data_IF_563977001343
#
_entry.id   IF_563977001343
#
_cell.length_a   1.000
_cell.length_b   1.000
_cell.length_c   1.000
_cell.angle_alpha   90.00
_cell.angle_beta   90.00
_cell.angle_gamma   90.00
#
_symmetry.space_group_name_H-M   'P 1'
#
loop_
_entity.id
_entity.type
_entity.pdbx_description
1 polymer ?
#
# COMPACT_ATOMS: atom_id res chain seq x y z
N UNK A 1 22.53 28.38 -9.39
CA UNK A 1 23.68 27.65 -9.39
C UNK A 1 24.93 27.24 -10.31
N UNK A 2 24.70 27.91 -11.35
CA UNK A 2 26.01 27.83 -12.30
C UNK A 2 27.24 28.26 -12.06
N UNK A 3 27.53 29.54 -11.02
CA UNK A 3 28.79 30.43 -10.70
C UNK A 3 29.58 29.64 -9.45
N UNK A 4 28.85 28.86 -9.01
CA UNK A 4 29.98 27.84 -7.76
C UNK A 4 30.63 27.19 -8.47
N UNK A 5 30.28 25.98 -9.96
CA UNK A 5 30.72 24.75 -10.50
C UNK A 5 31.89 25.50 -11.45
N UNK A 6 31.75 26.66 -11.77
CA UNK A 6 32.94 27.34 -12.67
C UNK A 6 34.09 27.93 -11.52
N UNK A 7 34.02 27.89 -10.28
CA UNK A 7 35.11 28.04 -9.82
C UNK A 7 35.66 26.86 -9.59
N UNK A 8 35.36 26.38 -8.71
CA UNK A 8 36.00 24.71 -8.61
C UNK A 8 36.27 23.71 -9.68
N UNK A 9 36.15 24.20 -11.16
CA UNK A 9 37.11 23.81 -12.15
C UNK A 9 38.04 24.54 -12.51
N UNK A 10 38.30 25.88 -12.15
CA UNK A 10 39.46 26.39 -12.55
C UNK A 10 40.53 25.90 -11.18
N UNK A 11 40.19 25.60 -9.91
CA UNK A 11 41.09 25.28 -9.08
C UNK A 11 41.32 24.12 -9.50
N UNK A 12 40.64 22.85 -9.56
CA UNK A 12 41.44 21.88 -10.29
C UNK A 12 42.40 22.23 -11.32
N UNK A 13 41.97 22.46 -12.14
CA UNK A 13 43.12 22.97 -13.57
C UNK A 13 44.40 23.45 -13.23
N UNK A 14 44.16 24.63 -12.05
CA UNK A 14 45.21 24.78 -11.54
C UNK A 14 45.94 24.33 -10.55
N UNK A 15 45.45 23.26 -9.79
CA UNK A 15 45.76 22.51 -8.91
C UNK A 15 46.73 20.94 -9.81
N UNK A 16 45.69 20.22 -10.88
CA UNK A 16 46.71 19.98 -11.92
C UNK A 16 47.46 20.71 -12.71
N UNK A 17 47.80 21.58 -12.73
CA UNK A 17 49.28 21.87 -13.42
C UNK A 17 50.30 22.41 -12.67
N UNK A 18 49.84 22.67 -11.28
CA UNK A 18 50.94 22.68 -9.77
C UNK A 18 51.65 21.24 -9.83
N UNK A 19 50.43 19.85 -9.97
CA UNK A 19 51.20 18.33 -9.93
C UNK A 19 52.04 18.51 -10.86
N UNK A 20 51.22 18.83 -12.40
CA UNK A 20 52.63 18.11 -13.73
C UNK A 20 53.67 19.01 -13.21
N UNK A 21 53.95 20.16 -13.01
CA UNK A 21 54.71 21.25 -12.86
C UNK A 21 56.26 20.72 -11.91
N UNK A 22 55.56 19.80 -10.34
CA UNK A 22 56.47 19.67 -9.76
C UNK A 22 56.90 17.94 -9.97
N UNK A 23 56.39 16.92 -10.74
CA UNK A 23 56.65 15.96 -10.95
C UNK A 23 57.79 16.42 -12.51
N UNK A 24 57.46 17.65 -13.41
CA UNK A 24 58.50 18.05 -14.08
C UNK A 24 60.40 18.03 -13.19
N UNK A 25 59.64 19.09 -12.17
CA UNK A 25 60.99 19.48 -11.27
C UNK A 25 61.54 18.15 -10.75
N UNK A 26 60.82 17.43 -10.02
CA UNK A 26 61.51 16.17 -9.76
C UNK A 26 62.31 15.27 -10.83
N UNK A 27 61.60 15.25 -11.50
CA UNK A 27 62.47 14.55 -12.49
C UNK A 27 63.47 14.91 -13.16
N UNK A 28 63.64 16.48 -13.39
CA UNK A 28 65.20 17.53 -13.56
C UNK A 28 65.58 17.21 -12.71
N UNK A 29 65.54 16.98 -11.16
CA UNK A 29 66.38 16.77 -9.99
C UNK A 29 67.25 15.65 -10.08
N UNK A 30 66.28 14.63 -10.81
CA UNK A 30 66.63 13.16 -10.18
C UNK A 30 67.86 12.96 -11.32
N UNK A 31 67.45 13.95 -12.73
CA UNK A 31 68.65 13.71 -13.72
C UNK A 31 69.54 14.50 -13.71
N UNK A 32 69.59 15.55 -13.24
CA UNK A 32 70.67 16.10 -12.56
C UNK A 32 71.92 15.53 -11.07
N UNK A 33 70.81 14.67 -10.75
CA UNK A 33 71.46 13.37 -9.61
C UNK A 33 72.39 12.45 -10.61
N UNK A 34 72.49 12.01 -11.47
CA UNK A 34 72.84 11.19 -12.56
C UNK A 34 74.07 11.67 -13.40
N UNK A 35 74.06 12.88 -12.97
CA UNK A 35 75.08 13.46 -13.64
C UNK A 35 75.06 14.01 -15.65
N UNK A 36 73.84 14.40 -15.84
CA UNK A 36 73.39 14.85 -16.53
C UNK A 36 73.73 16.59 -16.55
N UNK A 37 73.42 17.35 -17.70
CA UNK A 37 73.37 18.62 -17.46
C UNK A 37 72.50 19.13 -17.13
N UNK A 38 72.25 20.27 -16.89
CA UNK A 38 70.85 21.09 -17.02
C UNK A 38 70.16 21.18 -17.95
N UNK A 39 70.39 21.09 -19.29
CA UNK A 39 69.41 21.65 -20.47
C UNK A 39 69.04 20.13 -20.83
N UNK A 40 70.07 19.03 -20.81
CA UNK A 40 69.59 17.73 -21.26
C UNK A 40 68.53 17.18 -19.73
N UNK A 41 69.16 17.33 -18.64
CA UNK A 41 68.06 17.05 -17.71
C UNK A 41 66.75 17.41 -18.04
N UNK A 42 66.52 18.65 -18.00
CA UNK A 42 65.52 19.25 -18.60
C UNK A 42 64.61 19.08 -19.98
N UNK A 43 65.16 18.63 -21.26
CA UNK A 43 65.03 18.31 -21.64
C UNK A 43 64.45 16.78 -21.96
N UNK A 44 65.58 15.51 -21.15
CA UNK A 44 64.50 14.65 -21.01
C UNK A 44 63.38 14.43 -19.95
N UNK A 45 63.07 15.45 -19.22
CA UNK A 45 62.11 15.49 -17.79
C UNK A 45 60.88 15.95 -19.20
N UNK A 46 60.68 16.79 -19.86
CA UNK A 46 59.82 17.09 -20.65
C UNK A 46 59.72 15.81 -21.50
N UNK A 47 60.44 15.42 -22.50
CA UNK A 47 60.41 14.03 -23.24
C UNK A 47 59.37 12.79 -22.54
N UNK A 48 60.02 12.60 -21.57
CA UNK A 48 59.48 11.72 -20.63
C UNK A 48 57.87 12.02 -19.96
N UNK A 49 57.37 12.88 -20.07
CA UNK A 49 56.00 13.10 -19.48
C UNK A 49 55.40 13.68 -20.39
N UNK A 50 56.02 13.88 -21.52
CA UNK A 50 54.72 14.35 -22.90
C UNK A 50 54.25 15.77 -22.71
N UNK A 51 54.02 16.25 -23.71
CA UNK A 51 53.28 17.10 -23.99
C UNK A 51 52.05 17.59 -22.85
N UNK A 52 52.40 18.38 -21.69
CA UNK A 52 51.31 18.23 -20.49
C UNK A 52 49.46 18.80 -21.32
N UNK A 53 49.93 18.96 -22.53
CA UNK A 53 48.46 18.83 -23.43
C UNK A 53 47.64 17.88 -23.65
N UNK A 54 48.43 16.68 -23.77
CA UNK A 54 47.93 15.20 -23.80
C UNK A 54 47.29 14.80 -22.43
N UNK A 55 48.20 15.05 -21.57
CA UNK A 55 47.30 14.38 -19.85
C UNK A 55 46.54 15.23 -19.78
N UNK A 56 46.17 16.75 -19.97
CA UNK A 56 45.19 17.47 -19.89
C UNK A 56 43.73 17.22 -20.81
N UNK A 57 44.22 16.74 -22.04
CA UNK A 57 42.86 16.16 -22.79
C UNK A 57 42.73 14.68 -22.33
N UNK A 58 43.30 13.97 -22.12
CA UNK A 58 43.20 12.45 -21.08
C UNK A 58 41.91 12.65 -19.96
N UNK A 59 42.42 13.84 -19.10
CA UNK A 59 41.59 13.60 -18.13
C UNK A 59 40.52 14.81 -18.23
N UNK A 60 40.46 15.54 -19.35
CA UNK A 60 39.17 15.89 -19.96
C UNK A 60 38.55 15.40 -20.05
N UNK A 61 38.83 14.31 -20.98
CA UNK A 61 37.73 13.39 -21.35
C UNK A 61 36.82 12.44 -20.75
N UNK A 62 37.73 12.03 -19.76
CA UNK A 62 37.41 11.35 -18.70
C UNK A 62 36.22 12.05 -17.68
N UNK A 63 36.07 13.15 -17.72
CA UNK A 63 35.44 13.99 -17.10
C UNK A 63 33.83 14.61 -17.55
N UNK A 64 32.57 14.00 -17.00
CA UNK A 64 31.86 14.39 -16.84
C UNK A 64 30.54 14.81 -17.90
N UNK A 65 31.32 15.52 -18.97
CA UNK A 65 30.53 17.01 -19.99
C UNK A 65 30.64 15.75 -21.56
N UNK A 66 31.42 15.52 -21.60
CA UNK A 66 32.16 14.43 -22.39
C UNK A 66 30.98 12.69 -22.33
N UNK A 67 31.06 12.40 -21.29
CA UNK A 67 29.92 10.91 -20.97
C UNK A 67 28.74 11.52 -21.45
N UNK A 68 27.68 12.71 -21.18
CA UNK A 68 26.58 12.74 -21.17
C UNK A 68 25.99 13.47 -23.05
N UNK A 69 27.33 13.67 -23.48
CA UNK A 69 27.57 13.79 -25.25
C UNK A 69 27.91 12.49 -26.11
N UNK A 70 28.69 11.53 -24.98
CA UNK A 70 28.71 10.48 -25.72
C UNK A 70 27.49 9.44 -25.52
N UNK A 71 26.76 9.71 -24.44
CA UNK A 71 25.48 8.83 -23.64
C UNK A 71 23.65 9.15 -25.28
N UNK A 72 23.80 10.61 -25.00
CA UNK A 72 22.91 11.66 -26.25
C UNK A 72 23.43 10.94 -27.54
N UNK A 73 24.70 10.51 -27.79
CA UNK A 73 25.09 10.63 -29.15
C UNK A 73 24.78 8.56 -29.20
N UNK A 74 24.65 7.67 -28.23
CA UNK A 74 24.81 6.27 -27.99
C UNK A 74 23.42 6.12 -28.28
N UNK A 75 22.71 6.88 -27.47
CA UNK A 75 21.25 6.93 -27.51
C UNK A 75 20.40 7.31 -28.77
N UNK A 76 20.90 8.26 -29.57
CA UNK A 76 20.49 8.33 -31.16
C UNK A 76 20.78 7.53 -31.81
N UNK A 77 22.04 6.69 -31.85
CA UNK A 77 22.62 5.42 -32.63
C UNK A 77 21.93 4.61 -32.10
N UNK A 78 21.37 4.06 -31.16
CA UNK A 78 20.66 2.94 -30.62
C UNK A 78 19.10 3.29 -31.10
N UNK A 79 18.36 4.06 -30.82
CA UNK A 79 16.90 4.36 -31.75
C UNK A 79 17.24 4.19 -33.22
N UNK A 80 18.07 4.77 -34.22
CA UNK A 80 18.37 4.70 -35.27
C UNK A 80 18.66 3.21 -35.89
N UNK A 81 19.37 2.56 -34.51
CA UNK A 81 19.78 1.03 -35.30
C UNK A 81 18.36 0.20 -35.40
N UNK A 82 17.39 0.22 -33.79
CA UNK A 82 16.02 -0.42 -33.56
C UNK A 82 15.30 0.13 -34.52
N UNK A 83 14.93 1.24 -35.43
CA UNK A 83 14.03 1.85 -36.50
C UNK A 83 14.68 0.84 -37.92
N UNK A 84 15.63 0.78 -37.82
CA UNK A 84 15.95 -0.08 -38.71
C UNK A 84 15.88 -1.64 -38.55
N UNK A 85 15.45 -2.07 -38.16
CA UNK A 85 15.38 -3.72 -37.55
C UNK A 85 13.81 -3.27 -36.73
N UNK A 86 12.75 -2.85 -37.57
CA UNK A 86 11.22 -3.04 -36.97
C UNK A 86 10.87 -4.53 -36.44
N UNK A 87 11.32 -5.56 -36.90
CA UNK A 87 10.89 -7.20 -36.24
C UNK A 87 11.18 -7.34 -35.33
N UNK A 88 12.42 -7.02 -34.92
CA UNK A 88 13.77 -7.36 -33.87
C UNK A 88 12.82 -6.69 -32.65
N UNK A 89 12.96 -5.20 -33.02
CA UNK A 89 12.34 -4.30 -32.47
C UNK A 89 11.12 -4.63 -31.55
N UNK A 90 9.90 -4.74 -32.28
CA UNK A 90 8.98 -5.54 -31.79
C UNK A 90 8.85 -6.45 -30.87
N UNK A 91 9.60 -7.27 -31.09
CA UNK A 91 9.65 -8.90 -30.22
C UNK A 91 10.41 -8.33 -29.41
N UNK A 92 11.48 -7.35 -29.18
CA UNK A 92 12.32 -7.14 -28.15
C UNK A 92 11.04 -5.89 -26.95
N UNK A 93 10.68 -5.06 -27.30
CA UNK A 93 9.80 -4.65 -26.88
C UNK A 93 8.11 -5.33 -26.10
N UNK A 94 7.52 -6.27 -26.85
CA UNK A 94 6.56 -6.96 -26.77
C UNK A 94 7.43 -8.35 -25.20
N UNK A 95 8.31 -8.45 -25.67
CA UNK A 95 8.97 -9.96 -24.69
C UNK A 95 8.89 -8.75 -23.69
N UNK A 96 10.32 -7.56 -23.23
CA UNK A 96 9.86 -6.88 -22.04
C UNK A 96 8.68 -6.20 -21.27
N UNK A 97 8.38 -5.67 -22.64
CA UNK A 97 6.19 -5.36 -22.01
C UNK A 97 5.81 -6.90 -21.28
N UNK A 98 5.73 -7.53 -21.75
CA UNK A 98 4.65 -8.84 -21.64
C UNK A 98 5.59 -8.91 -19.80
N UNK A 99 6.96 -9.08 -19.72
CA UNK A 99 8.07 -9.85 -18.59
C UNK A 99 7.34 -8.42 -17.41
N UNK A 100 7.59 -7.31 -17.90
CA UNK A 100 7.25 -6.08 -16.78
C UNK A 100 5.90 -6.10 -16.39
N UNK A 101 5.38 -6.26 -17.34
CA UNK A 101 3.96 -5.93 -17.11
C UNK A 101 3.07 -7.06 -16.33
N UNK A 102 3.45 -8.57 -16.83
CA UNK A 102 3.42 -9.80 -15.39
C UNK A 102 3.96 -9.36 -14.16
N UNK A 103 4.77 -8.45 -14.07
CA UNK A 103 5.38 -8.70 -13.07
C UNK A 103 4.85 -7.58 -11.64
N UNK A 104 4.65 -6.14 -12.83
CA UNK A 104 3.83 -5.21 -12.22
C UNK A 104 2.26 -5.54 -12.21
N UNK A 105 1.80 -6.93 -12.85
CA UNK A 105 0.10 -7.01 -12.31
C UNK A 105 -0.01 -7.72 -11.09
N UNK A 106 0.99 -8.78 -11.11
CA UNK A 106 1.35 -9.68 -9.46
C UNK A 106 1.41 -8.98 -8.79
N UNK A 107 2.61 -7.83 -8.64
CA UNK A 107 2.86 -6.96 -7.54
C UNK A 107 1.44 -6.28 -7.02
N UNK A 108 1.33 -5.66 -8.31
CA UNK A 108 -0.19 -4.76 -7.75
C UNK A 108 -1.54 -5.43 -7.46
N UNK A 109 -1.66 -6.60 -7.40
CA UNK A 109 -2.47 -7.46 -7.15
C UNK A 109 -2.27 -7.81 -5.23
N UNK A 110 -0.90 -7.95 -5.11
CA UNK A 110 -0.27 -8.39 -3.97
C UNK A 110 -0.03 -7.59 -2.84
N UNK A 111 0.32 -6.28 -3.29
CA UNK A 111 0.31 -5.00 -2.85
C UNK A 111 -1.33 -4.34 -2.55
N UNK A 112 -1.92 -4.76 -3.45
CA UNK A 112 -3.27 -4.16 -3.04
C UNK A 112 -4.45 -5.63 -1.85
N UNK A 113 -3.74 -6.44 -1.95
CA UNK A 113 -4.70 -7.52 -1.05
C UNK A 113 -3.49 -7.57 -0.27
N UNK A 114 -1.91 -7.76 0.33
CA UNK A 114 -1.16 -8.88 1.10
C UNK A 114 -0.85 -7.14 2.15
N UNK A 115 -0.08 -6.19 1.24
CA UNK A 115 0.57 -5.63 2.03
C UNK A 115 0.17 -3.72 2.31
N UNK A 116 -1.21 -3.52 1.55
CA UNK A 116 -1.72 -2.27 1.69
C UNK A 116 -2.55 -2.55 3.54
N UNK A 117 -2.08 -1.60 4.24
CA UNK A 117 -2.72 -1.82 5.43
C UNK A 117 -4.47 -1.50 5.55
N UNK A 118 -4.98 -2.13 5.93
CA UNK A 118 -6.46 -2.33 6.46
C UNK A 118 -6.86 -0.33 6.68
N UNK A 119 -7.73 -0.29 5.89
CA UNK A 119 -8.35 1.64 6.23
C UNK A 119 -8.72 1.88 7.54
N UNK A 120 -8.20 1.02 8.83
CA UNK A 120 -9.09 1.35 10.30
C UNK A 120 -8.07 2.12 11.05
N UNK A 121 -8.58 2.30 12.24
CA UNK A 121 -7.80 3.62 12.98
C UNK A 121 -6.08 2.89 13.17
N UNK A 122 -6.63 1.49 13.72
CA UNK A 122 -5.11 0.90 14.39
C UNK A 122 -5.09 -0.95 13.40
N UNK A 123 -5.01 -0.93 12.68
CA UNK A 123 -4.64 -2.62 11.62
C UNK A 123 -4.24 -3.41 12.50
N UNK A 124 -3.15 -3.15 12.62
CA UNK A 124 -1.98 -3.90 13.41
C UNK A 124 -2.16 -4.05 14.78
N UNK A 125 -3.37 -3.67 15.77
CA UNK A 125 -3.81 -3.80 17.11
C UNK A 125 -5.38 -4.54 16.44
N UNK A 126 -6.02 -4.94 15.40
CA UNK A 126 -7.05 -6.11 15.08
C UNK A 126 -6.76 -7.31 15.03
N UNK A 127 -6.84 -7.78 15.82
CA UNK A 127 -7.26 -9.63 15.59
C UNK A 127 -8.44 -10.24 15.19
N UNK A 128 -8.69 -11.08 14.65
CA UNK A 128 -9.64 -11.72 14.11
C UNK A 128 -9.37 -13.24 14.81
N UNK A 129 -10.28 -13.51 15.50
CA UNK A 129 -10.04 -14.90 16.50
C UNK A 129 -11.44 -16.07 15.55
N UNK A 130 -10.55 -16.99 14.87
CA UNK A 130 -11.39 -17.92 14.22
C UNK A 130 -10.99 -19.27 15.30
N UNK A 131 -12.03 -20.20 15.54
CA UNK A 131 -11.70 -21.86 16.10
C UNK A 131 -11.86 -22.50 14.95
N UNK A 132 -11.70 -23.77 15.94
CA UNK A 132 -11.84 -24.76 14.48
C UNK A 132 -11.62 -25.86 15.45
N UNK A 133 -12.63 -26.79 15.10
CA UNK A 133 -12.85 -28.24 15.85
C UNK A 133 -12.01 -29.35 15.46
N UNK A 134 -10.99 -30.08 15.82
CA UNK A 134 -10.11 -31.34 15.03
C UNK A 134 -11.26 -32.30 14.78
N UNK A 135 -12.11 -32.49 15.52
CA UNK A 135 -13.14 -33.51 15.34
C UNK A 135 -13.99 -33.25 14.50
N UNK A 136 -14.33 -32.11 14.20
CA UNK A 136 -15.51 -31.80 13.38
C UNK A 136 -14.94 -31.31 11.96
N UNK A 137 -13.81 -31.17 11.10
CA UNK A 137 -13.31 -30.86 10.15
C UNK A 137 -12.54 -29.77 10.24
N UNK A 138 -11.42 -29.44 9.02
CA UNK A 138 -10.80 -28.43 9.39
C UNK A 138 -11.40 -27.02 9.00
N UNK A 139 -12.50 -27.10 8.80
CA UNK A 139 -13.24 -25.83 8.95
C UNK A 139 -13.92 -24.70 9.78
N UNK A 140 -13.65 -23.45 9.68
CA UNK A 140 -13.91 -22.56 10.99
C UNK A 140 -15.19 -22.95 11.49
N UNK A 141 -15.41 -23.06 12.85
CA UNK A 141 -16.60 -23.16 13.55
C UNK A 141 -16.87 -21.77 14.01
N UNK A 142 -18.32 -21.36 14.56
CA UNK A 142 -18.51 -20.68 14.87
C UNK A 142 -18.67 -20.29 16.24
N UNK A 143 -18.32 -19.08 17.06
CA UNK A 143 -18.79 -19.58 18.57
C UNK A 143 -20.39 -19.39 18.79
N UNK A 144 -20.17 -19.82 20.17
CA UNK A 144 -21.50 -20.07 20.69
C UNK A 144 -21.91 -18.61 21.74
N UNK A 145 -22.68 -17.84 21.69
CA UNK A 145 -23.17 -16.67 22.74
C UNK A 145 -22.68 -17.16 24.25
N UNK A 146 -22.40 -17.70 24.74
CA UNK A 146 -21.52 -17.91 25.90
C UNK A 146 -19.98 -17.87 26.05
N UNK A 147 -19.78 -18.27 25.13
CA UNK A 147 -18.10 -18.02 24.42
C UNK A 147 -17.67 -17.15 24.81
N UNK A 148 -18.62 -16.22 24.13
CA UNK A 148 -18.64 -14.59 23.52
C UNK A 148 -18.47 -14.20 24.98
N UNK A 149 -19.21 -14.70 25.65
CA UNK A 149 -19.38 -13.97 26.87
C UNK A 149 -18.23 -14.01 28.48
N UNK A 150 -17.55 -15.19 27.89
CA UNK A 150 -16.52 -15.84 28.61
C UNK A 150 -15.06 -15.15 28.19
N UNK A 151 -15.33 -15.14 26.84
CA UNK A 151 -14.04 -14.26 26.35
C UNK A 151 -13.82 -12.66 26.80
N UNK A 152 -15.63 -12.17 26.55
CA UNK A 152 -15.71 -10.40 26.84
C UNK A 152 -15.14 -10.20 28.76
N UNK A 153 -15.60 -11.37 29.11
CA UNK A 153 -15.46 -11.75 31.13
C UNK A 153 -13.84 -11.35 31.58
N UNK A 154 -13.70 -12.46 30.91
CA UNK A 154 -12.04 -13.71 31.08
C UNK A 154 -11.20 -12.64 30.65
N UNK A 155 -10.87 -12.29 29.08
CA UNK A 155 -10.26 -11.67 28.89
C UNK A 155 -9.30 -10.59 29.47
N UNK A 156 -8.05 -10.81 29.79
CA UNK A 156 -7.18 -9.15 30.05
C UNK A 156 -6.45 -8.39 29.10
N UNK A 157 -6.49 -9.71 27.76
CA UNK A 157 -5.23 -8.89 26.99
C UNK A 157 -6.03 -8.36 25.41
N UNK A 158 -7.14 -7.98 25.64
CA UNK A 158 -8.04 -7.19 24.52
C UNK A 158 -8.41 -5.54 25.36
N UNK A 159 -8.45 -4.51 24.61
CA UNK A 159 -9.09 -3.38 25.41
C UNK A 159 -10.41 -3.44 24.53
N UNK A 160 -11.21 -4.13 23.88
CA UNK A 160 -12.32 -4.30 23.26
C UNK A 160 -12.65 -5.52 22.91
N UNK A 161 -13.85 -6.13 22.46
CA UNK A 161 -13.53 -7.42 21.51
C UNK A 161 -15.44 -7.40 21.14
N UNK A 162 -15.47 -7.11 19.87
CA UNK A 162 -16.95 -6.79 19.34
C UNK A 162 -17.27 -8.38 18.49
N UNK A 163 -18.51 -8.76 18.38
CA UNK A 163 -19.09 -9.67 18.06
C UNK A 163 -19.36 -9.75 16.38
N UNK A 164 -18.84 -10.63 15.44
CA UNK A 164 -19.54 -10.15 14.48
C UNK A 164 -19.78 -11.69 13.39
N UNK A 165 -21.03 -11.31 12.47
CA UNK A 165 -21.31 -12.93 11.98
C UNK A 165 -22.17 -12.54 10.82
N UNK A 166 -21.92 -12.75 9.82
CA UNK A 166 -22.86 -12.16 8.43
C UNK A 166 -23.90 -13.50 7.81
N UNK A 167 -24.86 -13.14 7.73
CA UNK A 167 -25.95 -14.26 7.08
C UNK A 167 -27.08 -12.94 5.99
N UNK A 168 -28.04 -14.04 5.30
CA UNK A 168 -28.78 -13.58 4.45
C UNK A 168 -30.19 -13.13 4.85
N UNK A 169 -30.96 -12.16 4.74
CA UNK A 169 -31.96 -11.90 5.12
C UNK A 169 -33.06 -11.51 3.99
N UNK A 170 -34.18 -11.48 3.52
CA UNK A 170 -35.03 -10.54 3.17
C UNK A 170 -35.50 -9.10 3.32
N UNK A 171 -34.93 -8.47 2.68
CA UNK A 171 -35.41 -6.79 2.77
C UNK A 171 -36.71 -6.69 1.89
N UNK A 172 -37.80 -6.01 2.61
CA UNK A 172 -38.76 -5.42 2.13
C UNK A 172 -38.94 -4.04 2.49
N UNK A 173 -39.46 -3.00 1.39
CA UNK A 173 -39.51 -1.65 1.60
C UNK A 173 -38.51 -0.63 1.09
N UNK A 174 -37.77 -0.84 0.31
CA UNK A 174 -36.88 -0.44 -0.91
C UNK A 174 -37.58 -0.15 -2.31
N UNK A 175 -37.90 -1.10 -3.24
CA UNK A 175 -38.68 -1.32 -4.34
C UNK A 175 -39.36 -3.13 -4.12
N UNK A 176 -38.78 -4.15 -4.97
CA UNK A 176 -39.08 -5.06 -4.57
C UNK A 176 -38.50 -5.79 -3.28
N UNK A 177 -39.09 -7.24 -2.64
CA UNK A 177 -37.98 -7.82 -2.08
C UNK A 177 -36.85 -8.46 -2.42
N UNK A 178 -35.53 -7.86 -1.90
CA UNK A 178 -34.23 -8.19 -1.82
C UNK A 178 -33.43 -8.82 -0.95
N UNK A 179 -33.01 -9.96 -1.24
CA UNK A 179 -32.05 -10.57 -0.59
C UNK A 179 -30.81 -9.98 -0.64
N UNK A 180 -30.46 -9.55 1.55
CA UNK A 180 -29.22 -8.88 1.31
C UNK A 180 -28.42 -9.67 2.23
N UNK A 181 -27.40 -9.35 2.29
CA UNK A 181 -26.21 -9.98 3.26
C UNK A 181 -25.90 -8.85 4.31
N UNK A 182 -26.09 -9.62 5.38
CA UNK A 182 -26.05 -8.92 6.44
C UNK A 182 -25.48 -9.07 7.50
N UNK A 183 -24.46 -7.80 8.04
CA UNK A 183 -23.56 -8.37 9.34
C UNK A 183 -24.40 -8.35 10.26
N UNK A 184 -24.17 -9.05 11.09
CA UNK A 184 -24.75 -9.03 12.74
C UNK A 184 -23.87 -8.64 13.59
N UNK A 185 -23.76 -7.56 14.14
CA UNK A 185 -22.82 -7.18 14.91
C UNK A 185 -22.87 -6.68 16.22
N UNK A 186 -22.26 -6.34 17.12
CA UNK A 186 -22.66 -5.95 18.53
C UNK A 186 -22.35 -4.16 18.35
N UNK A 187 -22.68 -3.87 19.19
CA UNK A 187 -22.98 -2.05 19.24
C UNK A 187 -21.32 -1.64 18.97
N UNK A 188 -19.89 -2.05 19.79
CA UNK A 188 -18.95 -1.63 19.56
C UNK A 188 -18.45 -2.08 17.98
N UNK A 189 -18.51 -2.81 17.56
CA UNK A 189 -18.04 -3.42 16.44
C UNK A 189 -17.16 -2.40 15.31
N UNK A 190 -18.11 -1.33 15.64
CA UNK A 190 -17.48 -0.53 14.81
C UNK A 190 -16.62 0.78 15.46
N UNK A 191 -16.78 1.24 16.62
CA UNK A 191 -15.88 1.76 17.39
C UNK A 191 -14.52 1.18 17.13
N UNK A 192 -14.36 -0.80 17.28
CA UNK A 192 -13.46 -1.79 17.52
C UNK A 192 -12.47 -1.57 16.33
N UNK A 193 -12.85 -0.95 15.03
CA UNK A 193 -12.90 -0.75 13.56
C UNK A 193 -12.00 0.48 13.56
N UNK A 194 -12.35 1.28 14.82
CA UNK A 194 -12.22 2.74 14.71
C UNK A 194 -12.82 3.49 13.42
N UNK A 195 -13.91 3.14 12.84
CA UNK A 195 -15.25 3.91 11.62
C UNK A 195 -15.77 5.04 11.89
N UNK A 196 -15.84 6.18 11.38
CA UNK A 196 -17.03 7.21 11.55
C UNK A 196 -17.93 6.81 10.71
N UNK A 197 -19.31 7.25 10.60
CA UNK A 197 -20.54 7.08 9.94
C UNK A 197 -19.91 7.87 8.53
N UNK A 198 -19.89 7.87 7.55
CA UNK A 198 -20.20 8.89 6.53
C UNK A 198 -21.48 9.56 6.67
N UNK A 199 -22.81 8.92 6.93
CA UNK A 199 -24.34 9.66 7.49
C UNK A 199 -24.83 8.93 8.36
N UNK A 200 -25.47 10.53 9.13
CA UNK A 200 -25.87 9.60 10.58
C UNK A 200 -25.09 9.06 11.69
N UNK A 201 -25.50 7.76 12.38
CA UNK A 201 -24.76 7.08 13.67
C UNK A 201 -24.61 6.02 13.33
N UNK A 202 -23.78 5.10 13.82
CA UNK A 202 -23.68 3.80 14.27
C UNK A 202 -24.27 3.34 15.59
N UNK A 203 -24.16 2.03 16.10
CA UNK A 203 -24.70 1.61 17.18
C UNK A 203 -24.02 1.98 18.66
N UNK A 204 -25.12 1.62 19.67
CA UNK A 204 -24.76 2.24 20.39
C UNK A 204 -25.09 0.96 21.74
N UNK A 205 -24.91 0.84 22.71
CA UNK A 205 -25.60 0.01 23.60
C UNK A 205 -26.72 0.13 23.67
N UNK A 206 -27.14 1.48 24.15
CA UNK A 206 -28.77 1.37 24.26
C UNK A 206 -29.39 0.56 22.68
N UNK A 207 -29.10 0.60 21.71
CA UNK A 207 -29.60 -0.68 20.11
C UNK A 207 -29.40 -1.69 20.72
N UNK A 208 -28.41 -2.45 21.40
CA UNK A 208 -28.33 -3.37 21.93
C UNK A 208 -29.11 -3.94 22.75
N UNK A 209 -29.69 -3.58 23.69
CA UNK A 209 -30.91 -3.85 24.30
C UNK A 209 -32.35 -4.78 24.03
N UNK A 210 -32.51 -5.62 24.20
CA UNK A 210 -33.76 -6.81 23.56
C UNK A 210 -34.77 -5.97 23.33
N UNK A 211 -34.84 -4.73 24.04
CA UNK A 211 -36.05 -3.93 24.12
C UNK A 211 -36.13 -3.02 22.98
N UNK A 212 -35.02 -2.72 22.56
CA UNK A 212 -34.70 -1.91 21.59
C UNK A 212 -35.29 -1.56 20.46
N UNK A 213 -35.55 -0.38 19.81
CA UNK A 213 -36.51 -0.44 18.55
C UNK A 213 -35.48 -0.78 17.08
N UNK A 214 -35.69 -2.02 16.24
CA UNK A 214 -34.67 -2.39 15.47
C UNK A 214 -34.22 -1.51 14.86
N UNK A 215 -32.47 -1.19 14.67
CA UNK A 215 -32.09 -0.43 13.62
C UNK A 215 -31.47 -0.71 12.58
N UNK A 216 -31.19 -0.28 11.50
CA UNK A 216 -29.99 -0.79 10.25
C UNK A 216 -28.87 0.55 10.17
N UNK A 217 -27.61 -0.35 9.56
CA UNK A 217 -26.30 0.73 9.57
C UNK A 217 -26.44 0.18 7.91
N UNK A 218 -26.30 1.02 6.85
CA UNK A 218 -26.16 0.59 5.52
C UNK A 218 -24.84 0.42 5.04
N UNK A 219 -24.12 -0.47 4.03
CA UNK A 219 -22.98 0.08 3.73
C UNK A 219 -23.08 0.57 2.69
N UNK A 220 -21.34 1.40 2.15
CA UNK A 220 -21.79 2.79 1.24
C UNK A 220 -21.92 2.54 -0.22
N UNK A 221 -21.75 0.93 -0.75
CA UNK A 221 -21.67 1.08 -2.02
C UNK A 221 -23.20 0.41 -1.66
N UNK A 222 -23.95 -0.40 -1.07
CA UNK A 222 -25.47 -0.37 -0.69
C UNK A 222 -26.20 0.45 -0.77
N UNK A 223 -26.13 1.73 -0.86
CA UNK A 223 -26.85 3.02 -0.54
C UNK A 223 -26.30 3.66 -1.67
N UNK A 224 -25.22 3.94 -2.48
CA UNK A 224 -24.52 4.43 -3.49
C UNK A 224 -25.66 3.46 -4.64
N UNK A 225 -26.13 2.50 -4.79
CA UNK A 225 -26.38 1.19 -5.72
C UNK A 225 -28.00 1.17 -6.02
N UNK A 226 -28.92 1.22 -4.66
CA UNK A 226 -30.09 1.06 -4.05
C UNK A 226 -30.33 2.51 -4.02
N UNK A 227 -30.01 3.36 -3.53
CA UNK A 227 -30.72 4.22 -3.22
C UNK A 227 -29.99 5.92 -3.99
N UNK A 228 -28.85 5.66 -4.63
CA UNK A 228 -28.56 6.87 -5.26
C UNK A 228 -27.71 7.56 -4.49
N UNK A 229 -27.34 7.39 -3.32
CA UNK A 229 -26.47 8.00 -2.31
C UNK A 229 -27.87 9.17 -1.84
N UNK A 230 -28.84 9.10 -1.77
CA UNK A 230 -30.09 10.25 -1.06
C UNK A 230 -30.11 10.10 0.53
N UNK A 231 -29.18 11.33 1.09
CA UNK A 231 -29.13 11.65 2.53
C UNK A 231 -30.58 11.03 3.30
N UNK A 232 -32.11 11.42 2.05
CA UNK A 232 -33.27 11.04 3.00
C UNK A 232 -33.48 9.76 3.52
N UNK A 233 -32.88 8.38 2.98
CA UNK A 233 -32.52 7.17 3.90
C UNK A 233 -32.27 7.23 4.88
N UNK A 234 -31.68 7.76 5.93
CA UNK A 234 -31.81 8.02 7.51
C UNK A 234 -33.38 8.29 7.27
N UNK A 235 -33.61 7.76 8.60
CA UNK A 235 -35.17 7.54 9.25
C UNK A 235 -36.22 6.39 8.25
N UNK A 236 -35.52 5.81 7.60
CA UNK A 236 -36.70 5.28 6.78
C UNK A 236 -36.58 3.83 7.25
N UNK A 237 -37.86 3.20 7.31
CA UNK A 237 -38.32 1.88 7.73
C UNK A 237 -38.32 1.05 6.61
N UNK A 238 -37.58 -0.10 6.39
CA UNK A 238 -37.76 -1.00 5.47
C UNK A 238 -37.91 -2.70 6.77
N UNK A 239 -38.81 -3.33 6.76
CA UNK A 239 -38.96 -4.32 7.04
C UNK A 239 -37.95 -5.93 6.80
N UNK A 240 -37.47 -6.10 7.89
CA UNK A 240 -36.70 -7.17 8.03
C UNK A 240 -36.99 -8.31 8.67
N UNK A 241 -37.13 -9.72 8.13
CA UNK A 241 -37.37 -11.09 9.36
C UNK A 241 -39.27 -10.22 10.01
N UNK A 242 -40.09 -10.06 9.66
CA UNK A 242 -41.14 -9.22 9.86
C UNK A 242 -41.14 -8.35 10.74
N UNK A 243 -40.06 -7.84 10.93
CA UNK A 243 -39.75 -6.96 12.13
C UNK A 243 -39.50 -5.65 11.55
N UNK A 244 -39.89 -4.32 11.46
CA UNK A 244 -39.37 -3.21 10.95
C UNK A 244 -38.55 -2.47 11.51
N UNK A 245 -37.32 -2.36 10.68
CA UNK A 245 -36.18 -1.86 11.17
C UNK A 245 -36.23 -0.32 10.67
N UNK A 246 -35.61 0.52 11.62
CA UNK A 246 -35.04 1.83 11.26
C UNK A 246 -33.77 2.50 10.49
N UNK A 247 -33.28 2.69 9.15
CA UNK A 247 -31.87 2.94 8.67
C UNK A 247 -31.33 4.35 9.93
N UNK A 248 -30.65 4.10 10.15
CA UNK A 248 -29.91 5.37 11.46
C UNK A 248 -28.62 5.74 11.25
N UNK A 249 -27.93 5.02 10.04
CA UNK A 249 -26.79 5.43 9.90
C UNK A 249 -26.12 4.62 8.37
N UNK A 250 -25.00 5.29 7.52
CA UNK A 250 -23.95 4.99 6.53
C UNK A 250 -22.52 5.06 6.65
N UNK A 251 -22.33 3.75 6.70
CA UNK A 251 -20.96 3.42 6.34
C UNK A 251 -20.12 4.26 5.45
N UNK A 252 -18.87 4.85 5.58
CA UNK A 252 -17.55 5.44 4.63
C UNK A 252 -17.52 3.99 3.89
N UNK A 253 -16.81 4.54 2.15
CA UNK A 253 -16.30 4.09 1.42
C UNK A 253 -15.30 3.41 1.93
N UNK A 254 -15.18 2.22 2.55
CA UNK A 254 -13.84 1.60 3.08
C UNK A 254 -14.22 0.34 2.64
N UNK A 255 -13.02 -0.76 2.41
CA UNK A 255 -13.32 -2.43 2.32
C UNK A 255 -14.22 -2.65 3.56
N UNK A 256 -14.81 -3.76 3.09
CA UNK A 256 -15.56 -4.17 4.29
C UNK A 256 -15.13 -5.24 4.89
N UNK A 257 -14.72 -5.44 6.55
CA UNK A 257 -13.91 -6.43 7.13
C UNK A 257 -14.96 -7.44 7.83
N UNK A 258 -15.11 -8.75 7.99
CA UNK A 258 -14.41 -9.49 7.13
C UNK A 258 -15.14 -10.39 6.01
N UNK A 259 -16.14 -9.80 5.65
CA UNK A 259 -16.68 -10.33 4.70
C UNK A 259 -17.76 -8.46 4.26
N UNK A 260 -18.15 -8.99 3.21
CA UNK A 260 -18.91 -7.80 2.55
C UNK A 260 -20.27 -7.35 3.00
N UNK A 261 -21.21 -6.91 3.44
CA UNK A 261 -22.12 -6.63 3.81
C UNK A 261 -22.78 -5.42 3.28
N UNK A 262 -24.27 -5.96 2.81
CA UNK A 262 -25.16 -4.92 2.20
C UNK A 262 -25.60 -3.97 3.40
N UNK A 263 -26.04 -4.91 4.64
CA UNK A 263 -26.26 -3.61 5.59
C UNK A 263 -26.22 -4.51 7.15
N UNK A 264 -25.85 -3.66 8.39
CA UNK A 264 -25.65 -3.98 8.93
C UNK A 264 -27.00 -4.00 10.65
N UNK A 265 -27.03 -5.18 11.24
CA UNK A 265 -27.72 -4.92 12.31
C UNK A 265 -27.31 -5.07 13.61
N UNK A 266 -27.97 -4.64 14.96
CA UNK A 266 -27.39 -4.94 16.52
C UNK A 266 -27.50 -6.79 16.57
N UNK A 267 -26.90 -7.60 17.31
CA UNK A 267 -27.50 -8.68 17.70
C UNK A 267 -28.07 -8.94 18.18
N UNK A 268 -28.90 -8.36 18.69
CA UNK A 268 -30.49 -7.96 19.68
C UNK A 268 -31.33 -8.18 18.11
N UNK A 269 -31.44 -7.23 17.36
CA UNK A 269 -32.22 -7.56 16.16
C UNK A 269 -32.23 -8.78 15.41
N UNK A 270 -31.19 -9.77 15.30
CA UNK A 270 -31.30 -11.01 14.91
C UNK A 270 -31.94 -11.51 15.40
N UNK A 271 -33.21 -11.96 14.80
CA UNK A 271 -33.70 -13.33 15.38
C UNK A 271 -33.31 -14.59 15.65
N UNK A 272 -32.14 -14.78 15.01
CA UNK A 272 -31.30 -16.21 15.00
C UNK A 272 -30.82 -16.13 16.58
N UNK A 273 -29.45 -14.50 16.38
CA UNK A 273 -28.86 -14.79 17.37
C UNK A 273 -29.08 -14.28 19.18
N UNK A 274 -30.17 -13.16 18.94
CA UNK A 274 -31.36 -13.16 19.77
C UNK A 274 -32.13 -14.18 21.15
N UNK A 275 -32.02 -15.49 19.76
CA UNK A 275 -33.07 -16.97 20.34
C UNK A 275 -33.00 -17.49 21.69
N UNK A 276 -33.66 -17.70 22.60
CA UNK A 276 -33.60 -18.15 23.58
C UNK A 276 -32.64 -19.36 23.69
N UNK A 277 -32.87 -20.06 22.35
CA UNK A 277 -31.87 -21.36 22.05
C UNK A 277 -30.30 -21.15 21.66
N UNK A 278 -29.89 -20.15 21.18
CA UNK A 278 -29.05 -19.54 21.15
C UNK A 278 -28.39 -19.43 21.94
N UNK A 279 -28.72 -18.15 22.83
CA UNK A 279 -28.86 -17.54 24.21
C UNK A 279 -28.13 -18.61 25.33
N UNK A 280 -29.10 -19.70 25.54
CA UNK A 280 -29.03 -20.86 26.51
C UNK A 280 -27.79 -21.94 26.65
N UNK A 281 -27.82 -22.04 24.81
CA UNK A 281 -27.13 -23.47 24.47
C UNK A 281 -25.92 -23.10 24.30
N UNK A 282 -24.75 -23.83 24.54
CA UNK A 282 -23.37 -23.60 24.56
C UNK A 282 -22.92 -24.36 23.34
N UNK A 283 -23.37 -25.22 23.10
CA UNK A 283 -23.03 -25.93 21.66
C UNK A 283 -23.65 -25.22 20.27
N UNK A 284 -24.58 -24.17 20.55
CA UNK A 284 -25.76 -23.54 19.27
C UNK A 284 -24.20 -22.33 19.00
N UNK A 285 -24.11 -22.42 18.09
CA UNK A 285 -22.73 -21.72 17.35
C UNK A 285 -23.24 -21.12 15.79
N UNK A 286 -22.54 -19.65 15.74
CA UNK A 286 -22.74 -19.31 14.65
C UNK A 286 -21.62 -18.72 14.21
#
# INVERSE_FOLDING_TARGET
MSLFRFSRRRRRDHELQQEIEQHIALEHDFNLSRGMSAEEAQRAAYLKFGSGRRVREQVWNNNSFVSLEKLWRDVRYACRTLLRSPGYTAMAILTLGLGIGANTAIFTVINGILLRPLPYASPDQIVHFVQTASRIGPDPIGFSVQEIQDYRSQSRSFSSLAEYHSMTFTLIGAKEPERVLTGVVSSNYFSVLGVRPALGRFFTDADETLSAPPVLVLSYDYWVKEFGSDPRVLGRPFTMNDRVHTVIGVLPPLPVYPDPNDVYMPTTSCPFRSSPRMIANRDARM
#
